data_IF_932436662285
#
_entry.id   IF_932436662285
#
_cell.length_a   1.000
_cell.length_b   1.000
_cell.length_c   1.000
_cell.angle_alpha   90.00
_cell.angle_beta   90.00
_cell.angle_gamma   90.00
#
_symmetry.space_group_name_H-M   'P 1'
#
loop_
_entity.id
_entity.type
_entity.pdbx_description
1 polymer ?
#
# COMPACT_ATOMS: atom_id res chain seq x y z
N UNK A 1 -14.15 -1.82 19.97
CA UNK A 1 -12.46 -2.09 19.71
C UNK A 1 -13.17 -1.31 17.98
N UNK A 2 -12.46 -0.98 17.62
CA UNK A 2 -12.32 -0.33 16.00
C UNK A 2 -11.91 -1.52 14.63
N UNK A 3 -12.17 -1.48 13.54
CA UNK A 3 -11.71 -2.88 12.15
C UNK A 3 -11.45 -2.03 11.53
N UNK A 4 -9.88 -1.84 10.73
CA UNK A 4 -9.61 -1.08 9.59
C UNK A 4 -9.70 -1.88 8.09
N UNK A 5 -10.21 -1.72 7.75
CA UNK A 5 -10.53 -2.60 6.28
C UNK A 5 -9.37 -1.49 5.05
N UNK A 6 -8.70 -2.24 4.47
CA UNK A 6 -7.83 -1.61 3.41
C UNK A 6 -8.51 -2.19 1.51
N UNK A 7 -9.11 -1.57 0.85
CA UNK A 7 -8.93 -2.02 -0.27
C UNK A 7 -8.19 -1.62 -1.37
N UNK A 8 -7.60 -2.22 -2.65
CA UNK A 8 -7.30 -2.25 -3.80
C UNK A 8 -7.21 -0.80 -4.42
N UNK A 9 -8.23 -0.27 -4.65
CA UNK A 9 -8.96 0.76 -5.00
C UNK A 9 -10.22 1.53 -4.57
N UNK A 10 -10.57 2.90 -4.81
CA UNK A 10 -12.22 3.25 -4.42
C UNK A 10 -13.00 2.89 -4.72
N UNK A 11 -13.57 1.97 -5.59
CA UNK A 11 -14.95 1.12 -5.96
C UNK A 11 -14.56 0.73 -5.03
N UNK A 12 -13.69 -0.65 -4.36
CA UNK A 12 -14.09 -1.76 -3.83
C UNK A 12 -14.24 -1.23 -2.50
N UNK A 13 -13.58 -0.10 -1.93
CA UNK A 13 -14.07 0.25 -0.29
C UNK A 13 -15.20 0.94 -0.09
N UNK A 14 -16.02 1.18 -1.52
CA UNK A 14 -16.76 1.87 -1.54
C UNK A 14 -17.95 0.67 -1.07
N UNK A 15 -18.00 -0.17 -1.93
CA UNK A 15 -18.81 -1.31 -2.41
C UNK A 15 -19.09 -2.19 0.13
N UNK A 16 -17.53 -2.25 -0.20
CA UNK A 16 -17.50 -2.81 1.60
C UNK A 16 -17.80 -1.99 2.69
N UNK A 17 -18.04 -0.68 2.44
CA UNK A 17 -18.50 0.40 3.40
C UNK A 17 -19.79 0.31 3.54
N UNK A 18 -20.26 0.12 2.26
CA UNK A 18 -21.87 0.02 2.51
C UNK A 18 -22.67 -1.29 3.12
N UNK A 19 -21.95 -2.08 2.92
CA UNK A 19 -22.29 -4.01 2.89
C UNK A 19 -21.56 -3.64 5.16
N UNK A 20 -20.94 -3.01 5.33
CA UNK A 20 -20.27 -2.90 6.50
C UNK A 20 -20.94 -1.83 7.53
N UNK A 21 -21.40 -1.17 6.95
CA UNK A 21 -22.41 0.09 7.41
C UNK A 21 -21.45 1.29 7.76
N UNK A 22 -20.38 1.70 7.33
CA UNK A 22 -19.12 2.91 7.21
C UNK A 22 -19.77 3.86 6.56
N UNK A 23 -20.63 4.25 6.72
CA UNK A 23 -21.35 5.67 5.89
C UNK A 23 -21.05 6.77 5.81
N UNK A 24 -20.06 7.08 6.88
CA UNK A 24 -19.58 9.11 7.08
C UNK A 24 -18.02 8.44 5.96
N UNK A 25 -18.05 9.44 4.96
CA UNK A 25 -17.21 10.19 4.06
C UNK A 25 -16.12 10.93 5.28
N UNK A 26 -14.76 10.49 4.59
CA UNK A 26 -13.84 11.49 4.57
C UNK A 26 -12.63 11.29 3.67
N UNK A 27 -11.92 12.54 3.53
CA UNK A 27 -10.99 12.49 2.50
C UNK A 27 -9.47 11.61 2.94
N UNK A 28 -10.15 9.82 1.74
CA UNK A 28 -9.20 9.12 1.65
C UNK A 28 -10.17 7.63 2.54
N UNK A 29 -10.61 7.62 2.71
CA UNK A 29 -11.47 6.61 3.52
C UNK A 29 -12.93 7.18 4.21
N UNK A 30 -13.32 6.31 4.46
CA UNK A 30 -15.04 5.91 4.82
C UNK A 30 -15.31 5.03 6.70
N UNK A 31 -16.24 5.71 7.16
CA UNK A 31 -16.04 5.19 8.85
C UNK A 31 -17.65 5.07 9.11
N UNK A 32 -17.94 4.15 9.91
CA UNK A 32 -19.18 4.34 11.02
C UNK A 32 -19.17 2.73 11.56
N UNK A 33 -20.31 2.83 12.63
CA UNK A 33 -20.53 1.23 12.80
C UNK A 33 -19.22 0.54 13.39
N UNK A 34 -18.27 1.34 13.87
CA UNK A 34 -17.02 0.39 14.10
C UNK A 34 -15.77 0.26 12.96
N UNK A 35 -16.39 0.72 12.07
CA UNK A 35 -15.51 0.43 10.59
C UNK A 35 -14.51 1.64 10.06
N UNK A 36 -13.17 1.30 9.90
CA UNK A 36 -12.72 2.27 8.92
C UNK A 36 -12.33 1.35 7.68
N UNK A 37 -12.73 2.03 6.66
CA UNK A 37 -12.66 1.57 5.24
C UNK A 37 -12.05 2.69 4.09
N UNK A 38 -10.56 2.54 4.28
CA UNK A 38 -9.81 3.20 2.74
C UNK A 38 -9.41 2.15 1.71
N UNK A 39 -8.58 2.94 1.18
CA UNK A 39 -8.23 2.36 -0.40
C UNK A 39 -6.60 2.84 -0.80
N UNK A 40 -5.83 1.99 -0.99
CA UNK A 40 -4.41 1.93 -1.97
C UNK A 40 -5.07 2.19 -3.59
N UNK A 41 -4.05 3.32 -3.96
CA UNK A 41 -3.93 3.43 -5.36
C UNK A 41 -2.66 2.86 -5.53
N UNK A 42 -3.19 1.49 -6.67
CA UNK A 42 -2.01 0.88 -6.42
C UNK A 42 -0.85 0.45 -5.97
N UNK A 43 0.18 0.28 -6.01
CA UNK A 43 1.31 0.06 -5.26
C UNK A 43 1.12 1.53 -4.73
N UNK A 44 1.25 1.36 -3.34
CA UNK A 44 1.59 2.39 -2.31
C UNK A 44 2.94 2.41 -1.89
N UNK A 45 3.95 1.22 -2.03
CA UNK A 45 5.14 1.21 -1.68
C UNK A 45 5.64 0.02 -3.47
N UNK A 46 7.13 0.89 -3.43
CA UNK A 46 7.86 0.17 -4.31
C UNK A 46 9.04 -0.90 -3.96
N UNK A 47 9.87 -1.63 -5.03
CA UNK A 47 11.30 -2.35 -4.53
C UNK A 47 12.02 -1.02 -4.33
N UNK A 48 13.11 -0.88 -3.66
CA UNK A 48 13.95 0.18 -3.55
C UNK A 48 15.04 -0.34 -4.74
N UNK A 49 15.50 0.77 -5.59
CA UNK A 49 16.29 0.94 -6.21
C UNK A 49 18.01 0.35 -5.92
N UNK A 50 18.28 -0.28 -7.01
CA UNK A 50 20.10 -1.22 -6.37
C UNK A 50 20.71 0.10 -5.44
N UNK A 51 20.95 1.39 -6.09
CA UNK A 51 21.54 2.44 -5.26
C UNK A 51 21.32 2.35 -4.09
N UNK A 52 20.16 2.12 -3.72
CA UNK A 52 19.24 2.38 -2.04
C UNK A 52 20.54 1.36 -1.73
N UNK A 53 20.99 0.10 -2.24
CA UNK A 53 22.16 -0.85 -1.56
C UNK A 53 23.26 -0.64 -1.87
N UNK A 54 23.73 0.42 -2.53
CA UNK A 54 24.86 0.77 -3.05
C UNK A 54 25.73 0.15 -4.13
N UNK A 55 24.86 -0.14 -5.34
CA UNK A 55 25.29 -0.35 -6.40
C UNK A 55 24.59 0.80 -7.20
N UNK A 56 25.92 1.43 -7.55
CA UNK A 56 25.88 2.56 -8.85
C UNK A 56 25.97 1.90 -10.06
N UNK A 57 25.65 2.53 -11.14
CA UNK A 57 25.51 2.64 -12.28
C UNK A 57 25.46 0.93 -13.27
N UNK A 58 25.59 0.72 -14.45
CA UNK A 58 25.87 -0.58 -14.75
C UNK A 58 27.11 -1.46 -14.97
N UNK A 59 27.36 -2.38 -13.72
CA UNK A 59 28.51 -2.79 -14.33
C UNK A 59 28.16 -4.75 -13.96
N UNK A 60 28.46 -5.64 -14.52
CA UNK A 60 29.26 -6.88 -14.88
C UNK A 60 29.28 -7.72 -13.19
N UNK A 61 30.07 -6.81 -12.77
CA UNK A 61 30.70 -7.46 -11.46
C UNK A 61 29.41 -7.53 -10.38
N UNK A 62 28.65 -6.25 -10.59
CA UNK A 62 27.29 -5.84 -9.70
C UNK A 62 26.70 -7.26 -9.32
N UNK A 63 26.28 -7.94 -10.80
CA UNK A 63 25.49 -9.12 -11.23
C UNK A 63 25.51 -10.48 -10.59
N UNK A 64 24.86 -10.65 -10.05
CA UNK A 64 23.37 -10.67 -9.53
C UNK A 64 23.08 -9.87 -8.74
N UNK A 65 22.30 -8.75 -8.52
CA UNK A 65 22.12 -7.69 -7.26
C UNK A 65 21.15 -8.76 -6.50
N UNK A 66 21.51 -9.03 -5.37
CA UNK A 66 20.76 -9.62 -4.36
C UNK A 66 21.11 -9.02 -3.35
N UNK A 67 20.34 -8.55 -2.43
CA UNK A 67 20.40 -7.57 -0.99
C UNK A 67 20.12 -8.49 -0.43
N UNK A 68 20.90 -8.02 1.22
CA UNK A 68 20.50 -9.15 2.53
C UNK A 68 18.83 -8.87 3.07
N UNK A 69 18.80 -8.01 2.90
CA UNK A 69 17.04 -7.68 3.07
C UNK A 69 16.55 -6.78 1.62
N UNK A 70 15.57 -6.94 1.44
CA UNK A 70 14.39 -6.23 0.56
C UNK A 70 14.08 -4.69 1.32
N UNK A 71 14.60 -3.46 0.94
CA UNK A 71 14.17 -2.39 1.09
C UNK A 71 12.97 -1.99 0.16
N UNK A 72 11.90 -1.10 0.83
CA UNK A 72 10.67 -0.12 0.09
C UNK A 72 10.97 0.72 -0.14
N UNK A 73 10.78 1.91 -1.07
CA UNK A 73 10.36 2.65 -1.39
C UNK A 73 9.10 3.33 -1.88
#
# INVERSE_FOLDING_TARGET
>A
MKTAIIAEKPSVAREIAGIVGACAKEDGFMHSNGYMVTWAFGHLLTLAMPEEYGFTGFSREHLPIIPPSFKLY
#
